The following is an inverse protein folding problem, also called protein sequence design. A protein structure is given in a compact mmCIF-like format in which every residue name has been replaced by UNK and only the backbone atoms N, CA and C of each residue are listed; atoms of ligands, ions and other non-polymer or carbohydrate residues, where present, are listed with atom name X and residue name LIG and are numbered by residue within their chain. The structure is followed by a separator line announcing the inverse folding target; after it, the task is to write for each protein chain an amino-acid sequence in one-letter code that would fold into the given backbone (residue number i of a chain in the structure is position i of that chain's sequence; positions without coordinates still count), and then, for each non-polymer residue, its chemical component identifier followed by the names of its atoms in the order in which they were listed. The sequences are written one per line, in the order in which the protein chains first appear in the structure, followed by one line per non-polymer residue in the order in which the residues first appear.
data_IF_368853243781
#
_entry.id   IF_368853243781
#
_cell.length_a   1.000
_cell.length_b   1.000
_cell.length_c   1.000
_cell.angle_alpha   90.00
_cell.angle_beta   90.00
_cell.angle_gamma   90.00
#
_symmetry.space_group_name_H-M   'P 1'
#
loop_
_entity.id
_entity.type
_entity.pdbx_description
1 polymer ?
#
# COMPACT_ATOMS: atom_id res chain seq x y z
N UNK A 1 16.62 7.54 -4.82
CA UNK A 1 15.16 7.99 -3.85
C UNK A 1 15.19 7.29 -2.83
N UNK A 2 14.61 8.09 -1.66
CA UNK A 2 14.88 7.95 -0.27
C UNK A 2 13.84 7.03 0.04
N UNK A 3 13.93 6.21 -0.30
CA UNK A 3 12.72 5.29 -0.36
C UNK A 3 10.81 6.08 -0.57
N UNK A 4 10.84 6.80 -1.06
CA UNK A 4 9.58 7.17 -1.15
C UNK A 4 8.71 7.06 -2.55
N UNK A 5 7.29 6.80 -2.33
CA UNK A 5 6.65 6.20 -3.11
C UNK A 5 5.26 6.58 -2.99
N UNK A 6 4.47 6.75 -4.35
CA UNK A 6 2.95 6.87 -4.11
C UNK A 6 2.54 6.38 -5.10
N UNK A 7 0.96 6.00 -4.89
CA UNK A 7 0.44 5.28 -5.87
C UNK A 7 -1.00 4.84 -5.12
N UNK A 8 -1.61 4.23 -6.12
CA UNK A 8 -3.47 3.52 -5.12
C UNK A 8 -3.16 2.13 -5.42
N UNK A 9 -3.48 2.14 -3.85
CA UNK A 9 -3.14 0.42 -2.95
C UNK A 9 -4.23 -0.09 -3.89
N UNK A 10 -5.78 0.32 -3.62
CA UNK A 10 -6.95 -0.20 -4.38
C UNK A 10 -7.54 0.79 -5.39
N UNK A 11 -8.46 0.30 -6.00
CA UNK A 11 -8.58 1.07 -7.30
C UNK A 11 -10.28 0.32 -7.41
N UNK A 12 -11.24 1.38 -7.13
CA UNK A 12 -12.23 1.05 -7.01
C UNK A 12 -13.46 0.57 -8.24
N UNK A 13 -14.63 -0.52 -8.05
CA UNK A 13 -14.59 -0.61 -9.20
C UNK A 13 -14.56 -1.09 -10.18
N UNK A 14 -13.17 -2.07 -10.45
CA UNK A 14 -12.54 -2.77 -10.90
C UNK A 14 -12.96 -4.41 -10.18
N UNK A 15 -13.09 -5.53 -10.76
CA UNK A 15 -13.44 -6.81 -10.37
C UNK A 15 -11.89 -7.49 -10.20
N UNK A 16 -12.07 -7.57 -9.25
CA UNK A 16 -10.57 -8.61 -9.29
C UNK A 16 -10.92 -10.05 -9.51
N UNK A 17 -9.52 -10.41 -9.64
CA UNK A 17 -9.65 -11.95 -10.63
C UNK A 17 -10.67 -13.35 -9.66
N UNK A 18 -10.53 -12.61 -8.16
CA UNK A 18 -11.95 -13.25 -6.95
C UNK A 18 -12.87 -13.15 -7.51
N UNK A 19 -13.73 -12.22 -8.34
CA UNK A 19 -14.71 -10.79 -8.37
C UNK A 19 -14.96 -10.51 -7.47
N UNK A 20 -14.43 -10.14 -6.76
CA UNK A 20 -14.47 -9.06 -5.27
C UNK A 20 -14.33 -7.55 -6.11
N UNK A 21 -14.98 -6.56 -5.77
CA UNK A 21 -15.41 -5.55 -6.04
C UNK A 21 -15.24 -4.49 -5.06
N UNK A 22 -13.93 -3.74 -5.21
CA UNK A 22 -13.98 -2.50 -4.11
C UNK A 22 -14.72 -1.75 -4.22
N UNK A 23 -15.57 -1.01 -2.91
CA UNK A 23 -16.40 0.20 -3.65
C UNK A 23 -16.27 1.48 -2.32
N UNK A 24 -16.35 2.59 -2.62
CA UNK A 24 -15.72 3.70 -2.09
C UNK A 24 -16.23 4.02 -1.03
N UNK A 25 -15.84 4.35 0.03
CA UNK A 25 -16.09 4.13 1.70
C UNK A 25 -15.34 3.01 2.18
N UNK A 26 -14.99 1.92 1.45
CA UNK A 26 -14.89 0.64 2.20
C UNK A 26 -13.39 0.94 2.87
N UNK A 27 -12.94 2.12 3.07
CA UNK A 27 -11.52 2.00 3.86
C UNK A 27 -11.47 3.28 4.77
N UNK A 28 -12.24 3.96 4.62
CA UNK A 28 -12.80 5.36 5.38
C UNK A 28 -12.90 4.94 6.61
N UNK A 29 -13.79 4.13 7.44
CA UNK A 29 -13.63 4.19 8.25
C UNK A 29 -12.64 3.75 9.29
N UNK A 30 -11.89 2.66 8.50
CA UNK A 30 -10.41 2.22 9.13
C UNK A 30 -9.19 3.08 9.11
N UNK A 31 -9.29 3.32 8.06
CA UNK A 31 -8.34 4.79 7.88
C UNK A 31 -8.64 6.07 8.66
N UNK A 32 -10.07 6.67 9.30
CA UNK A 32 -10.00 7.43 9.98
C UNK A 32 -9.88 7.21 11.51
N UNK A 33 -10.64 5.73 11.45
CA UNK A 33 -9.98 5.49 13.13
C UNK A 33 -8.23 4.82 13.32
N UNK A 34 -7.68 4.21 12.44
CA UNK A 34 -6.07 3.89 12.56
C UNK A 34 -5.29 5.25 12.20
N UNK A 35 -5.60 6.24 11.03
CA UNK A 35 -4.51 7.09 10.86
C UNK A 35 -3.07 6.59 9.82
N UNK A 36 -2.70 6.94 9.07
CA UNK A 36 -1.77 6.54 8.57
C UNK A 36 -0.88 5.88 8.80
N UNK A 37 -0.33 6.23 10.45
CA UNK A 37 0.84 5.75 11.05
C UNK A 37 -0.03 4.47 11.75
N UNK A 38 -0.98 4.03 11.79
CA UNK A 38 -1.50 2.92 12.72
C UNK A 38 -1.90 1.85 11.43
N UNK A 39 -1.86 1.72 9.96
CA UNK A 39 -1.57 1.27 9.32
C UNK A 39 -0.06 0.88 9.11
N UNK A 40 0.06 -0.74 9.37
CA UNK A 40 1.29 -1.12 8.81
C UNK A 40 1.80 -1.37 7.37
N UNK A 41 2.78 -1.41 6.76
CA UNK A 41 3.50 -1.56 5.47
C UNK A 41 3.96 -2.89 6.10
N UNK A 42 3.42 -3.97 4.93
CA UNK A 42 3.87 -5.59 5.40
C UNK A 42 4.26 -5.43 4.09
N UNK A 43 6.06 -6.79 4.04
CA UNK A 43 5.86 -7.70 2.91
C UNK A 43 4.79 -8.57 2.80
N UNK A 44 3.54 -9.15 1.51
CA UNK A 44 3.10 -10.01 1.43
C UNK A 44 2.17 -10.72 2.40
N UNK A 45 1.46 -9.26 2.94
CA UNK A 45 1.11 -9.47 4.60
C UNK A 45 1.66 -9.89 5.75
N UNK A 46 2.53 -10.53 5.89
CA UNK A 46 3.50 -10.89 7.12
C UNK A 46 3.92 -9.95 8.05
N UNK A 47 2.95 -10.23 9.47
CA UNK A 47 2.75 -8.95 10.04
C UNK A 47 4.44 -8.91 11.12
N UNK A 48 5.06 -10.08 10.82
CA UNK A 48 6.72 -9.95 11.23
C UNK A 48 7.78 -9.41 10.40
N UNK A 49 7.11 -8.86 8.52
CA UNK A 49 7.98 -8.03 7.97
C UNK A 49 7.73 -6.75 7.50
N UNK A 50 7.81 -5.85 8.24
CA UNK A 50 7.73 -4.34 8.07
C UNK A 50 8.80 -3.93 7.42
N UNK A 51 8.17 -3.47 6.34
CA UNK A 51 9.05 -2.47 5.03
C UNK A 51 8.94 -1.22 5.38
N UNK A 52 8.75 -0.46 5.66
CA UNK A 52 7.99 0.54 6.00
C UNK A 52 7.30 1.58 6.87
N UNK A 53 6.69 2.41 6.43
CA UNK A 53 5.63 3.16 6.84
C UNK A 53 4.58 3.91 5.71
N UNK A 54 3.12 4.26 6.47
CA UNK A 54 2.63 5.15 5.66
C UNK A 54 2.74 6.79 6.49
N UNK A 55 3.06 7.83 5.09
CA UNK A 55 2.63 8.90 5.10
C UNK A 55 1.08 9.40 4.84
N UNK A 56 0.94 8.92 3.85
CA UNK A 56 -0.71 9.29 3.78
C UNK A 56 -1.19 8.23 3.27
N UNK A 57 -2.49 7.77 3.51
CA UNK A 57 -3.50 7.22 3.10
C UNK A 57 -5.21 8.02 3.23
N UNK A 58 -5.33 8.45 1.76
CA UNK A 58 -6.97 9.01 1.30
C UNK A 58 -7.66 8.38 0.02
N UNK A 59 -8.79 8.14 0.37
CA UNK A 59 -9.60 7.75 -0.44
C UNK A 59 -10.53 8.83 -1.17
N UNK A 60 -9.93 8.84 -2.68
CA UNK A 60 -11.07 9.57 -3.89
C UNK A 60 -11.71 8.42 -4.26
N UNK A 61 -11.97 9.68 -5.70
CA UNK A 61 -12.58 9.01 -6.77
C UNK A 61 -12.77 7.70 -7.34
N UNK A 62 -11.12 7.70 -7.34
CA UNK A 62 -10.91 6.43 -8.03
C UNK A 62 -10.41 5.19 -7.17
N UNK A 63 -9.88 5.52 -5.71
CA UNK A 63 -9.52 4.50 -5.04
C UNK A 63 -9.28 4.71 -4.16
N UNK A 64 -7.94 4.13 -2.87
CA UNK A 64 -7.17 4.49 -2.22
C UNK A 64 -6.18 4.97 -2.78
N UNK A 65 -5.68 6.69 -2.74
CA UNK A 65 -4.35 7.04 -2.85
C UNK A 65 -3.65 6.72 -2.14
N UNK A 66 -2.31 6.29 -1.76
CA UNK A 66 -0.96 6.13 -0.84
C UNK A 66 -0.19 6.75 -1.01
N UNK A 67 0.66 7.65 0.20
CA UNK A 67 2.00 8.20 -0.08
C UNK A 67 2.57 6.92 1.52
N UNK A 68 4.17 6.81 0.90
CA UNK A 68 4.33 5.49 1.76
C UNK A 68 6.23 6.10 1.64
N UNK A 69 6.80 5.66 2.71
CA UNK A 69 8.56 5.75 2.84
C UNK A 69 8.59 4.55 3.26
N UNK A 70 9.74 3.25 2.32
CA UNK A 70 10.40 2.33 2.38
C UNK A 70 11.36 2.57 3.94
N UNK A 71 11.56 1.66 4.27
CA UNK A 71 13.23 1.92 5.60
C UNK A 71 13.90 1.04 4.85
N UNK A 72 14.50 1.56 4.21
CA UNK A 72 16.19 1.35 3.51
C UNK A 72 17.53 0.48 4.31
N UNK A 73 16.93 0.40 5.68
CA UNK A 73 17.42 -0.42 6.82
C UNK A 73 17.59 -1.74 6.58
N UNK A 74 16.09 -1.93 6.12
CA UNK A 74 15.42 -3.28 5.89
C UNK A 74 15.45 -4.10 4.57
N UNK A 75 16.48 -5.26 4.54
CA UNK A 75 16.36 -6.01 3.41
C UNK A 75 15.71 -5.94 2.15
N UNK A 76 14.30 -6.42 2.71
CA UNK A 76 13.25 -6.48 2.09
C UNK A 76 12.97 -5.38 1.04
N UNK A 77 12.94 -3.69 2.09
CA UNK A 77 12.51 -3.08 1.80
C UNK A 77 13.53 -2.02 0.46
N UNK A 78 14.91 -2.65 0.51
CA UNK A 78 15.66 -2.21 -0.31
C UNK A 78 15.85 -2.98 -1.51
N UNK A 79 15.06 -4.52 -1.57
CA UNK A 79 15.02 -4.91 -2.77
C UNK A 79 13.46 -4.33 -3.69
N UNK A 80 12.71 -4.19 -2.77
CA UNK A 80 11.32 -3.47 -3.27
C UNK A 80 11.87 -2.40 -4.21
N UNK A 81 12.56 -1.38 -3.64
CA UNK A 81 12.75 0.14 -4.03
C UNK A 81 14.13 -0.11 -5.43
N UNK A 82 14.85 -1.35 -5.60
CA UNK A 82 15.25 -1.59 -6.27
C UNK A 82 14.06 -1.91 -7.82
N UNK A 83 13.49 -2.64 -7.34
CA UNK A 83 12.00 -2.99 -8.01
C UNK A 83 11.36 -2.16 -8.91
N UNK A 84 11.19 -1.12 -7.82
CA UNK A 84 10.84 -0.07 -8.44
C UNK A 84 10.86 0.99 -9.11
N UNK A 85 12.32 0.71 -9.10
CA UNK A 85 13.18 2.24 -9.89
C UNK A 85 13.26 1.35 -11.62
N UNK A 86 13.10 -0.46 -11.94
CA UNK A 86 13.89 -0.79 -12.38
C UNK A 86 12.16 -1.20 -13.37
N UNK A 87 10.89 0.19 -12.78
CA UNK A 87 9.55 0.02 -14.00
C UNK A 87 9.11 -1.15 -13.45
N UNK A 88 9.21 -2.29 -12.54
CA UNK A 88 8.39 -3.24 -12.41
C UNK A 88 7.25 -2.69 -11.42
N UNK A 89 6.19 -2.42 -12.17
CA UNK A 89 5.11 -2.01 -11.87
C UNK A 89 4.50 -2.88 -10.79
N UNK A 90 4.55 -4.53 -10.81
CA UNK A 90 3.78 -5.32 -10.08
C UNK A 90 4.32 -5.65 -8.80
N UNK A 91 4.32 -4.97 -7.99
CA UNK A 91 3.95 -5.38 -6.52
C UNK A 91 2.70 -5.58 -6.42
N UNK A 92 2.06 -6.56 -6.23
CA UNK A 92 0.70 -7.02 -6.39
C UNK A 92 -0.07 -6.47 -5.20
N UNK A 93 -0.73 -5.48 -5.31
CA UNK A 93 -1.63 -4.70 -3.63
C UNK A 93 -2.05 -5.57 -3.07
N UNK A 94 -2.14 -7.12 -3.22
CA UNK A 94 -3.18 -7.47 -2.81
C UNK A 94 -2.86 -7.89 -0.61
N UNK A 95 -1.45 -7.57 -0.79
CA UNK A 95 -1.04 -7.65 0.09
C UNK A 95 -1.07 -6.42 1.25
N UNK A 96 -2.01 -5.90 1.60
CA UNK A 96 -2.67 -5.04 2.39
C UNK A 96 -3.56 -5.80 3.62
N UNK A 97 -3.26 -5.57 5.11
CA UNK A 97 -3.88 -6.12 6.08
C UNK A 97 -5.11 -4.93 6.53
N UNK A 98 -6.17 -4.92 6.21
CA UNK A 98 -6.95 -3.07 6.60
C UNK A 98 -6.92 -3.45 8.23
#
# INVERSE_FOLDING_TARGET
MDGLFAGFASVFGVPDLGRDTVVAGAFAASVARRGAAGVRMLWQHDPAEPIGRWLSLVEDARGLRVEGRLNLAVQRAREVDALMREGVSTVSPSGFAW
#
